data_IF_187017060570
#
_entry.id   IF_187017060570
#
_cell.length_a   1.000
_cell.length_b   1.000
_cell.length_c   1.000
_cell.angle_alpha   90.00
_cell.angle_beta   90.00
_cell.angle_gamma   90.00
#
_symmetry.space_group_name_H-M   'P 1'
#
loop_
_entity.id
_entity.type
_entity.pdbx_description
1 polymer ?
#
# COMPACT_ATOMS: atom_id res chain seq x y z
N UNK A 1 -7.06 1.93 5.05
CA UNK A 1 -5.72 1.31 3.83
C UNK A 1 -6.85 0.06 3.09
N UNK A 2 -6.75 0.03 1.82
CA UNK A 2 -7.43 -0.97 0.85
C UNK A 2 -6.50 -1.02 -0.26
N UNK A 3 -6.70 -2.54 -0.65
CA UNK A 3 -6.74 -2.68 -1.93
C UNK A 3 -7.31 -2.73 -2.89
N UNK A 4 -7.48 -1.78 -4.03
CA UNK A 4 -7.92 -1.25 -4.94
C UNK A 4 -8.38 -2.47 -6.04
N UNK A 5 -9.82 -2.35 -5.75
CA UNK A 5 -10.67 -3.23 -6.54
C UNK A 5 -12.41 -2.71 -6.81
N UNK A 6 -13.13 -3.35 -7.64
CA UNK A 6 -14.41 -2.61 -7.93
C UNK A 6 -15.40 -2.97 -6.73
N UNK A 7 -14.97 -3.66 -5.73
CA UNK A 7 -16.27 -3.19 -4.32
C UNK A 7 -15.13 -2.75 -3.57
N UNK A 8 -14.15 -2.04 -3.38
CA UNK A 8 -13.46 -1.52 -2.26
C UNK A 8 -13.96 -0.12 -3.03
N UNK A 9 -13.96 0.18 -3.99
CA UNK A 9 -14.23 1.15 -4.49
C UNK A 9 -15.74 1.63 -4.72
N UNK A 10 -16.72 0.54 -4.89
CA UNK A 10 -17.90 0.75 -4.61
C UNK A 10 -18.67 0.99 -2.97
N UNK A 11 -17.69 0.61 -2.22
CA UNK A 11 -17.92 0.85 -1.32
C UNK A 11 -16.99 2.57 -0.27
N UNK A 12 -15.72 2.82 -1.20
CA UNK A 12 -15.47 3.99 -1.09
C UNK A 12 -16.42 4.59 -1.36
N UNK A 13 -17.50 4.65 -2.59
CA UNK A 13 -18.18 6.00 -3.01
C UNK A 13 -19.35 6.17 -2.11
N UNK A 14 -19.67 4.65 -1.72
CA UNK A 14 -20.98 5.21 -0.71
C UNK A 14 -20.09 5.71 0.88
N UNK A 15 -18.97 5.54 1.28
CA UNK A 15 -18.63 6.13 2.50
C UNK A 15 -18.01 7.27 1.85
N UNK A 16 -17.38 7.73 0.99
CA UNK A 16 -17.38 9.16 0.79
C UNK A 16 -18.52 10.40 0.76
N UNK A 17 -19.82 9.64 0.78
CA UNK A 17 -21.46 10.45 0.87
C UNK A 17 -21.27 10.71 2.19
N UNK A 18 -21.14 9.95 2.97
CA UNK A 18 -21.41 9.90 4.59
C UNK A 18 -20.50 10.00 5.54
N UNK A 19 -19.36 9.87 5.24
CA UNK A 19 -18.21 10.11 5.81
C UNK A 19 -16.70 11.56 5.33
N UNK A 20 -17.63 12.50 6.50
CA UNK A 20 -16.50 13.82 5.30
C UNK A 20 -15.30 13.76 6.01
N UNK A 21 -13.87 14.48 5.40
CA UNK A 21 -12.60 14.30 6.05
C UNK A 21 -12.01 13.27 7.01
N UNK A 22 -11.71 11.98 5.75
CA UNK A 22 -10.79 11.11 5.67
C UNK A 22 -9.61 10.56 5.05
N UNK A 23 -8.18 10.20 5.08
CA UNK A 23 -7.59 10.14 4.70
C UNK A 23 -7.18 9.01 4.15
N UNK A 24 -7.09 8.59 2.66
CA UNK A 24 -7.10 7.16 1.81
C UNK A 24 -5.68 6.88 1.55
N UNK A 25 -5.46 5.40 2.01
CA UNK A 25 -4.09 5.00 1.86
C UNK A 25 -4.57 3.88 1.11
N UNK A 26 -4.53 3.31 -0.55
CA UNK A 26 -4.70 2.61 -1.45
C UNK A 26 -3.32 1.53 -1.52
N UNK A 27 -3.57 0.31 -1.71
CA UNK A 27 -2.69 -0.81 -1.84
C UNK A 27 -2.61 -1.34 -3.75
N UNK A 28 -1.96 -1.25 -4.35
CA UNK A 28 -2.08 -1.23 -6.02
C UNK A 28 -0.77 -2.52 -6.69
N UNK A 29 -0.80 -3.13 -7.14
CA UNK A 29 -2.48 -3.85 -7.98
C UNK A 29 -3.27 -4.49 -6.97
N UNK A 30 -4.51 -4.38 -7.08
CA UNK A 30 -5.07 -6.27 -6.28
C UNK A 30 -4.46 -7.03 -6.69
N UNK A 31 -3.29 -7.75 -6.72
CA UNK A 31 -2.86 -8.58 -7.05
C UNK A 31 -3.36 -10.35 -7.68
N UNK A 32 -4.79 -10.34 -6.63
CA UNK A 32 -5.45 -12.01 -6.39
C UNK A 32 -6.08 -11.80 -7.50
N UNK A 33 -6.90 -10.36 -7.77
CA UNK A 33 -7.44 -9.99 -9.08
C UNK A 33 -6.85 -10.84 -10.14
N UNK A 34 -5.87 -9.89 -10.72
CA UNK A 34 -5.19 -10.36 -11.79
C UNK A 34 -4.72 -12.15 -12.21
N UNK A 35 -4.40 -12.89 -10.90
CA UNK A 35 -4.13 -14.54 -10.56
C UNK A 35 -5.74 -14.94 -11.38
N UNK A 36 -6.98 -14.39 -10.65
CA UNK A 36 -7.62 -14.90 -11.07
C UNK A 36 -8.16 -14.25 -12.58
N UNK A 37 -8.08 -13.24 -13.16
CA UNK A 37 -8.17 -12.85 -13.90
C UNK A 37 -7.58 -13.66 -15.12
N UNK A 38 -5.86 -14.00 -15.11
CA UNK A 38 -5.53 -14.92 -15.90
C UNK A 38 -5.53 -16.20 -15.58
N UNK A 39 -5.92 -16.50 -14.81
CA UNK A 39 -6.81 -18.04 -14.81
C UNK A 39 -8.04 -18.70 -15.75
N UNK A 40 -8.83 -17.04 -15.50
CA UNK A 40 -10.18 -17.69 -16.87
C UNK A 40 -9.92 -16.89 -18.10
N UNK A 41 -9.18 -15.80 -18.41
CA UNK A 41 -8.82 -15.42 -19.66
C UNK A 41 -7.62 -15.55 -20.52
N UNK A 42 -6.19 -16.22 -19.47
CA UNK A 42 -5.06 -16.67 -20.02
C UNK A 42 -5.01 -14.84 -19.88
N UNK A 43 -3.17 -14.88 -20.20
CA UNK A 43 -2.27 -14.04 -20.25
C UNK A 43 -2.84 -12.81 -21.08
N UNK A 44 -2.87 -13.16 -22.35
CA UNK A 44 -3.41 -12.05 -23.74
C UNK A 44 -4.95 -11.64 -23.46
N UNK A 45 -5.84 -12.43 -22.63
CA UNK A 45 -7.41 -12.02 -22.75
C UNK A 45 -6.74 -10.99 -21.16
N UNK A 46 -6.18 -11.43 -20.58
CA UNK A 46 -5.86 -10.63 -19.32
C UNK A 46 -5.37 -9.07 -20.14
N UNK A 47 -4.27 -9.24 -20.72
CA UNK A 47 -3.15 -7.86 -21.42
C UNK A 47 -4.24 -6.94 -21.93
N UNK A 48 -5.52 -7.89 -22.83
CA UNK A 48 -5.85 -7.01 -23.37
C UNK A 48 -7.08 -6.52 -23.49
N UNK A 49 -7.90 -7.18 -21.69
CA UNK A 49 -8.56 -6.39 -21.21
C UNK A 49 -8.27 -5.38 -20.38
N UNK A 50 -7.27 -5.00 -19.87
CA UNK A 50 -6.31 -4.15 -18.76
C UNK A 50 -6.31 -3.21 -19.95
N UNK A 51 -5.68 -3.57 -21.31
CA UNK A 51 -5.11 -2.57 -22.24
C UNK A 51 -6.51 -1.52 -22.69
N UNK A 52 -7.79 -2.20 -22.53
CA UNK A 52 -9.17 -1.24 -23.22
C UNK A 52 -9.44 -0.43 -22.09
N UNK A 53 -9.13 -1.19 -20.45
CA UNK A 53 -9.38 -0.48 -19.71
C UNK A 53 -8.62 0.70 -19.62
N UNK A 54 -7.64 0.92 -19.66
CA UNK A 54 -6.92 2.23 -19.41
C UNK A 54 -7.34 2.78 -20.50
N UNK A 55 -7.12 2.52 -21.57
CA UNK A 55 -7.79 3.56 -23.05
C UNK A 55 -8.76 4.21 -22.55
N UNK A 56 -9.62 3.60 -21.88
CA UNK A 56 -11.27 3.95 -21.67
C UNK A 56 -11.42 4.98 -20.73
N UNK A 57 -10.15 4.78 -19.93
CA UNK A 57 -9.92 5.68 -18.66
C UNK A 57 -9.46 7.27 -19.71
N UNK A 58 -10.51 8.04 -19.72
CA UNK A 58 -10.48 9.34 -20.33
C UNK A 58 -8.96 10.39 -20.02
N UNK A 59 -8.30 10.34 -18.52
CA UNK A 59 -7.43 11.02 -18.29
C UNK A 59 -6.25 10.45 -18.52
N UNK A 60 -6.01 9.01 -19.32
CA UNK A 60 -4.96 8.46 -19.95
C UNK A 60 -4.76 8.16 -20.87
N UNK A 61 -5.61 9.07 -22.29
CA UNK A 61 -5.65 9.14 -23.56
C UNK A 61 -5.31 9.87 -23.72
N UNK A 62 -4.97 11.57 -23.16
CA UNK A 62 -4.84 12.59 -23.62
C UNK A 62 -2.72 12.45 -23.33
N UNK A 63 -2.26 11.84 -22.37
CA UNK A 63 -0.97 11.32 -21.71
C UNK A 63 -0.33 10.43 -23.06
N UNK A 64 -1.31 9.69 -23.36
CA UNK A 64 -0.79 8.71 -24.68
C UNK A 64 -0.90 9.09 -25.76
N UNK A 65 -2.05 10.09 -26.14
CA UNK A 65 -1.75 10.98 -27.54
C UNK A 65 -0.38 12.11 -27.41
N UNK A 66 0.19 12.52 -26.53
CA UNK A 66 1.02 12.93 -26.01
C UNK A 66 2.07 12.52 -26.12
N UNK A 67 2.20 11.07 -25.76
CA UNK A 67 3.56 10.13 -25.67
C UNK A 67 3.88 9.70 -27.24
N UNK A 68 2.59 9.76 -28.53
CA UNK A 68 2.74 9.23 -29.43
C UNK A 68 3.77 9.77 -30.37
N UNK A 69 4.56 10.75 -30.02
CA UNK A 69 5.80 11.49 -30.47
C UNK A 69 6.78 10.92 -30.45
N UNK A 70 7.27 9.82 -29.34
CA UNK A 70 8.31 9.26 -29.60
C UNK A 70 8.06 7.48 -29.41
N UNK A 71 8.81 6.99 -29.93
CA UNK A 71 8.50 5.35 -30.21
C UNK A 71 9.44 4.38 -28.97
N UNK A 72 9.18 3.98 -27.92
CA UNK A 72 9.24 2.68 -27.26
C UNK A 72 8.50 2.95 -25.94
N UNK A 73 7.38 2.45 -25.77
CA UNK A 73 6.99 2.47 -24.48
C UNK A 73 8.14 1.48 -23.66
N UNK A 74 8.42 2.17 -22.45
CA UNK A 74 9.25 1.51 -21.40
C UNK A 74 8.27 0.70 -20.46
N UNK A 75 9.43 0.08 -19.71
CA UNK A 75 8.55 -0.36 -18.36
C UNK A 75 8.03 0.55 -17.63
N UNK A 76 9.06 1.74 -17.50
CA UNK A 76 8.77 3.17 -16.40
C UNK A 76 7.70 3.74 -16.41
N UNK A 77 7.08 4.08 -18.16
CA UNK A 77 6.25 4.33 -18.49
C UNK A 77 4.68 3.55 -18.62
N UNK A 78 5.17 2.65 -18.52
CA UNK A 78 3.73 1.30 -18.59
C UNK A 78 3.12 1.32 -16.76
N UNK A 79 4.62 1.63 -15.78
CA UNK A 79 4.27 1.91 -14.68
C UNK A 79 3.55 2.41 -13.93
N UNK A 80 4.25 4.27 -14.69
CA UNK A 80 3.35 5.42 -14.21
C UNK A 80 1.80 5.40 -15.05
N UNK A 81 1.80 4.71 -16.04
CA UNK A 81 0.49 4.76 -16.55
C UNK A 81 -0.33 4.09 -16.21
N UNK A 82 0.20 2.82 -15.21
CA UNK A 82 -0.94 1.92 -14.30
C UNK A 82 -1.40 2.72 -13.28
N UNK A 83 -0.33 3.54 -12.47
CA UNK A 83 -0.49 4.23 -11.57
C UNK A 83 -1.64 5.46 -11.43
N UNK A 84 -1.85 5.77 -12.66
CA UNK A 84 -2.21 7.06 -12.91
C UNK A 84 -3.81 6.66 -13.50
N UNK A 85 -3.88 5.00 -13.80
CA UNK A 85 -5.30 4.68 -14.15
C UNK A 85 -5.76 3.96 -12.55
N UNK A 86 -4.96 3.71 -11.75
CA UNK A 86 -5.21 3.39 -10.64
C UNK A 86 -5.53 4.79 -9.92
N UNK A 87 -4.81 5.94 -9.69
CA UNK A 87 -5.25 7.24 -9.08
C UNK A 87 -6.76 7.56 -9.43
N UNK A 88 -7.12 7.36 -11.17
CA UNK A 88 -8.54 8.02 -11.81
C UNK A 88 -8.86 7.33 -11.20
N UNK A 89 -9.94 6.07 -11.08
CA UNK A 89 -10.37 4.96 -10.57
C UNK A 89 -10.47 5.42 -9.06
N UNK A 90 -9.77 5.64 -7.93
CA UNK A 90 -10.01 5.95 -6.58
C UNK A 90 -10.06 7.57 -6.71
N UNK A 91 -10.10 8.34 -7.22
CA UNK A 91 -10.18 9.52 -7.44
C UNK A 91 -11.94 9.71 -7.85
N UNK A 92 -12.15 9.19 -8.98
CA UNK A 92 -13.45 9.00 -9.40
C UNK A 92 -14.34 8.34 -8.47
N UNK A 93 -14.17 7.96 -7.38
CA UNK A 93 -14.73 7.46 -5.94
C UNK A 93 -15.10 8.12 -4.85
N UNK A 94 -14.60 9.30 -4.68
CA UNK A 94 -14.23 9.97 -3.93
C UNK A 94 -14.71 11.63 -3.87
N UNK A 95 -15.05 12.56 -2.76
CA UNK A 95 -15.42 13.50 -3.20
C UNK A 95 -14.24 14.76 -2.75
N UNK A 96 -14.38 15.70 -3.14
CA UNK A 96 -13.43 16.63 -2.82
C UNK A 96 -13.08 16.75 -1.14
N UNK A 97 -14.07 16.61 -0.44
CA UNK A 97 -13.82 16.35 0.89
C UNK A 97 -12.67 15.12 1.66
N UNK A 98 -12.02 14.24 1.05
CA UNK A 98 -11.24 13.51 1.08
C UNK A 98 -9.62 13.37 0.22
N UNK A 99 -9.05 13.27 0.54
CA UNK A 99 -7.50 13.21 0.02
C UNK A 99 -7.23 11.76 0.09
N UNK A 100 -6.39 11.18 -1.19
CA UNK A 100 -5.65 9.97 -1.50
C UNK A 100 -4.50 10.47 -0.91
N UNK A 101 -3.94 9.89 0.49
CA UNK A 101 -2.55 10.31 0.79
C UNK A 101 -1.30 9.91 0.47
N UNK A 102 -1.51 8.17 -0.01
CA UNK A 102 -0.52 7.25 -0.23
C UNK A 102 -1.05 6.20 -1.20
N UNK A 103 -0.03 5.59 -2.16
CA UNK A 103 -1.03 4.83 -2.99
C UNK A 103 0.42 3.31 -1.99
N UNK A 104 0.41 2.10 -1.66
CA UNK A 104 0.95 1.60 -1.62
C UNK A 104 1.59 0.64 -2.57
N UNK A 105 2.94 0.15 -3.49
CA UNK A 105 2.93 -1.06 -3.85
C UNK A 105 2.55 -2.16 -3.13
N UNK A 106 2.00 -3.29 -3.70
CA UNK A 106 1.17 -4.32 -3.39
C UNK A 106 2.70 -4.99 -2.94
N UNK A 107 2.97 -6.00 -1.82
CA UNK A 107 4.22 -6.83 -1.27
C UNK A 107 4.37 -7.58 -2.72
N UNK A 108 3.85 -8.44 -3.27
CA UNK A 108 4.15 -9.30 -4.41
C UNK A 108 5.01 -8.27 -5.62
N UNK A 109 4.92 -7.10 -5.65
CA UNK A 109 5.72 -6.66 -6.35
C UNK A 109 6.73 -5.62 -5.97
N UNK A 110 6.63 -5.15 -4.70
CA UNK A 110 7.76 -4.73 -3.56
C UNK A 110 8.62 -5.96 -3.02
N UNK A 111 8.40 -7.19 -2.80
CA UNK A 111 9.12 -7.93 -2.49
C UNK A 111 10.08 -8.69 -3.55
N UNK A 112 9.13 -8.67 -4.60
CA UNK A 112 9.70 -9.53 -6.06
C UNK A 112 10.83 -7.89 -6.66
N UNK A 113 10.29 -7.00 -6.78
CA UNK A 113 11.66 -5.86 -7.22
C UNK A 113 12.60 -5.72 -6.25
N UNK A 114 12.79 -6.14 -4.68
CA UNK A 114 13.58 -6.36 -3.80
C UNK A 114 14.49 -7.54 -4.04
N UNK A 115 13.76 -8.56 -4.38
CA UNK A 115 14.79 -9.73 -5.02
C UNK A 115 15.01 -9.61 -6.02
N UNK A 116 15.17 -9.45 -6.95
CA UNK A 116 15.84 -8.59 -8.29
C UNK A 116 16.60 -7.47 -8.69
N UNK A 117 17.22 -7.07 -7.28
CA UNK A 117 17.47 -5.56 -6.96
C UNK A 117 16.91 -4.29 -7.85
N UNK A 118 15.52 -4.35 -7.77
CA UNK A 118 14.98 -3.18 -9.13
C UNK A 118 15.22 -2.15 -8.59
N UNK A 119 16.51 -1.36 -8.04
CA UNK A 119 16.70 -0.16 -7.22
C UNK A 119 15.56 1.14 -8.31
N UNK A 120 16.03 1.03 -9.80
CA UNK A 120 14.97 1.94 -10.71
C UNK A 120 14.22 2.18 -10.67
N UNK A 121 13.20 0.92 -10.61
CA UNK A 121 11.74 1.11 -10.01
C UNK A 121 11.20 1.53 -8.72
N UNK A 122 11.92 1.51 -7.58
CA UNK A 122 11.76 2.24 -6.30
C UNK A 122 11.75 3.70 -6.65
N UNK A 123 13.03 3.94 -7.17
CA UNK A 123 13.33 5.46 -7.80
C UNK A 123 12.51 6.21 -8.85
N UNK A 124 11.80 5.60 -9.64
CA UNK A 124 11.20 6.01 -10.19
C UNK A 124 9.59 5.90 -9.51
N UNK A 125 9.70 5.06 -8.84
CA UNK A 125 8.15 5.45 -8.55
C UNK A 125 7.76 6.41 -7.49
N UNK A 126 8.84 6.85 -6.40
CA UNK A 126 9.29 7.32 -5.53
C UNK A 126 8.98 8.46 -5.87
N UNK A 127 9.88 9.41 -7.36
CA UNK A 127 9.85 10.24 -7.94
C UNK A 127 8.78 10.61 -8.23
N UNK A 128 8.08 9.51 -9.27
CA UNK A 128 6.42 9.69 -10.04
C UNK A 128 5.82 10.11 -8.80
N UNK A 129 5.73 9.66 -7.59
CA UNK A 129 4.52 10.00 -6.79
C UNK A 129 4.80 11.31 -6.25
N UNK A 130 5.89 12.12 -5.94
CA UNK A 130 5.95 12.87 -5.29
C UNK A 130 5.65 14.32 -6.46
N UNK A 131 5.88 14.10 -7.85
CA UNK A 131 5.74 14.91 -8.64
C UNK A 131 4.00 15.19 -8.83
N UNK A 132 3.23 14.20 -8.35
CA UNK A 132 1.99 14.14 -8.38
C UNK A 132 1.03 14.77 -7.18
N UNK A 133 2.12 14.89 -6.00
CA UNK A 133 1.69 15.03 -4.88
C UNK A 133 0.91 14.15 -4.07
N UNK A 134 1.34 12.88 -3.77
CA UNK A 134 0.76 12.11 -3.55
C UNK A 134 2.16 11.61 -2.40
N UNK A 135 2.25 10.80 -1.43
CA UNK A 135 3.11 10.16 -0.86
C UNK A 135 3.34 8.52 -0.83
N UNK A 136 4.63 8.32 -1.32
CA UNK A 136 4.90 7.04 -1.94
C UNK A 136 5.16 6.54 -0.73
N UNK A 137 4.26 4.97 -0.76
CA UNK A 137 4.23 3.24 -0.16
C UNK A 137 4.40 2.23 -0.51
N UNK A 138 5.06 1.61 0.46
CA UNK A 138 5.53 -0.02 0.18
C UNK A 138 5.12 -1.50 1.10
N UNK A 139 4.08 -1.98 0.63
CA UNK A 139 3.71 -2.92 1.58
C UNK A 139 4.85 -4.13 1.24
N UNK A 140 5.74 -4.55 2.57
CA UNK A 140 6.32 -5.44 2.40
C UNK A 140 6.31 -6.96 3.39
N UNK A 141 6.47 -8.22 2.98
CA UNK A 141 6.65 -9.28 4.37
C UNK A 141 7.95 -9.41 4.30
N UNK A 142 9.42 -8.58 3.75
CA UNK A 142 10.38 -8.81 3.81
C UNK A 142 11.14 -7.50 4.38
N UNK A 143 10.66 -6.81 5.64
CA UNK A 143 11.38 -5.57 6.23
C UNK A 143 12.21 -5.36 6.46
N UNK A 144 12.59 -6.24 7.10
CA UNK A 144 14.70 -6.28 7.09
C UNK A 144 15.54 -6.28 6.01
N UNK A 145 14.96 -6.81 5.43
CA UNK A 145 15.88 -6.76 3.89
C UNK A 145 15.46 -5.29 3.15
N UNK A 146 14.14 -4.99 2.64
CA UNK A 146 14.02 -3.30 2.33
C UNK A 146 14.38 -2.20 2.98
N UNK A 147 15.01 -2.61 4.31
CA UNK A 147 15.68 -1.38 5.17
C UNK A 147 17.27 -1.46 4.83
N UNK A 148 17.42 -2.26 4.62
CA UNK A 148 18.53 -2.85 4.14
C UNK A 148 19.12 -2.28 2.60
N UNK A 149 18.23 -2.77 1.81
CA UNK A 149 18.67 -2.41 0.24
C UNK A 149 18.24 -0.74 0.47
N UNK A 150 17.22 -0.14 1.32
CA UNK A 150 16.71 0.91 0.45
C UNK A 150 17.82 2.19 1.02
N UNK A 151 18.94 1.74 2.38
CA UNK A 151 20.01 2.25 2.92
C UNK A 151 21.10 1.91 1.72
N UNK A 152 21.44 1.41 1.23
CA UNK A 152 22.29 1.01 0.42
C UNK A 152 21.95 1.81 -0.98
N UNK A 153 20.62 1.84 -1.30
CA UNK A 153 20.21 2.70 -2.40
C UNK A 153 20.19 4.21 -2.50
N UNK A 154 20.60 4.19 -1.31
CA UNK A 154 20.29 5.93 -0.68
C UNK A 154 18.62 6.40 -0.71
N UNK A 155 17.54 5.70 -0.26
CA UNK A 155 16.45 5.90 -0.35
C UNK A 155 15.85 6.75 1.34
N UNK A 156 15.38 7.77 1.06
CA UNK A 156 15.20 8.65 1.80
C UNK A 156 13.97 8.21 2.66
N UNK A 157 14.26 7.56 4.14
CA UNK A 157 12.51 7.12 4.81
C UNK A 157 11.80 8.03 5.10
N UNK A 158 12.01 9.51 5.39
CA UNK A 158 11.34 10.34 5.82
C UNK A 158 10.28 10.67 4.53
N UNK A 159 10.54 10.47 3.41
CA UNK A 159 9.63 10.88 1.98
C UNK A 159 8.73 9.54 1.89
N UNK A 160 8.78 8.18 2.52
CA UNK A 160 7.86 7.20 2.28
C UNK A 160 7.16 6.66 2.86
N UNK A 161 6.46 5.92 3.04
CA UNK A 161 5.61 4.98 4.14
C UNK A 161 5.76 3.85 3.71
N UNK A 162 6.31 2.51 5.25
CA UNK A 162 6.15 0.78 4.87
C UNK A 162 5.51 0.98 5.55
N UNK A 163 4.33 -0.36 5.04
CA UNK A 163 3.67 -0.67 5.88
C UNK A 163 4.30 -2.52 5.99
N UNK A 164 4.30 -3.05 6.94
CA UNK A 164 5.10 -4.39 7.19
C UNK A 164 4.24 -4.79 8.65
N UNK A 165 4.76 -6.17 8.64
CA UNK A 165 3.68 -7.08 9.64
C UNK A 165 4.59 -6.85 11.01
N UNK A 166 4.27 -6.28 12.08
CA UNK A 166 4.81 -6.29 13.53
C UNK A 166 3.65 -6.83 14.67
N UNK A 167 3.96 -7.89 15.39
CA UNK A 167 3.19 -9.03 15.88
C UNK A 167 4.00 -9.75 17.12
N UNK A 168 3.35 -10.11 18.17
CA UNK A 168 4.07 -10.73 19.39
C UNK A 168 4.89 -12.25 18.55
N UNK A 169 4.41 -12.60 17.53
CA UNK A 169 4.10 -14.24 17.66
C UNK A 169 5.52 -14.01 16.24
N UNK A 170 5.99 -13.18 15.77
CA UNK A 170 6.75 -12.83 14.10
C UNK A 170 6.20 -13.43 12.61
N UNK A 171 4.76 -13.32 12.97
CA UNK A 171 3.94 -13.91 11.86
C UNK A 171 4.35 -13.04 10.70
N UNK A 172 4.50 -13.62 9.51
CA UNK A 172 5.25 -12.81 8.64
C UNK A 172 5.82 -11.95 8.61
N UNK A 173 7.19 -11.92 9.86
CA UNK A 173 8.11 -11.16 9.92
C UNK A 173 9.05 -11.80 9.17
N UNK A 174 9.54 -11.54 8.05
CA UNK A 174 10.78 -12.03 7.82
C UNK A 174 12.27 -11.16 7.47
N UNK A 175 13.38 -11.36 8.14
CA UNK A 175 13.49 -13.16 8.14
C UNK A 175 13.68 -13.56 9.49
N UNK A 176 12.97 -12.39 10.37
CA UNK A 176 12.54 -13.04 11.26
C UNK A 176 12.35 -12.31 12.60
N UNK A 177 11.28 -12.03 13.44
CA UNK A 177 10.95 -10.93 14.33
C UNK A 177 12.05 -10.40 14.79
N UNK A 178 12.95 -10.80 15.35
CA UNK A 178 14.26 -10.19 16.30
C UNK A 178 14.57 -9.03 14.69
N UNK A 179 15.28 -9.57 13.94
CA UNK A 179 15.65 -8.92 12.74
C UNK A 179 14.79 -7.71 12.51
N UNK A 180 13.71 -7.54 12.08
CA UNK A 180 12.79 -7.22 12.14
C UNK A 180 12.61 -5.54 13.06
N UNK A 181 12.37 -6.10 14.34
CA UNK A 181 12.70 -5.07 15.96
C UNK A 181 13.68 -4.59 15.76
N UNK A 182 14.98 -5.05 15.44
CA UNK A 182 16.42 -4.38 15.25
C UNK A 182 16.75 -3.03 14.11
N UNK A 183 15.55 -4.06 13.09
CA UNK A 183 15.86 -2.57 12.08
C UNK A 183 14.73 -1.72 12.20
N UNK A 184 13.79 -1.68 12.73
CA UNK A 184 13.01 -0.58 13.32
C UNK A 184 13.52 0.07 14.40
N UNK A 185 14.29 -0.18 15.35
CA UNK A 185 14.80 0.28 16.53
C UNK A 185 15.88 1.34 15.59
N UNK A 186 16.52 1.58 14.74
CA UNK A 186 17.75 1.60 13.92
C UNK A 186 16.80 2.89 12.90
N UNK A 187 15.88 2.70 13.11
CA UNK A 187 15.17 4.21 11.97
C UNK A 187 14.09 5.03 12.52
N UNK A 188 14.66 6.04 12.86
CA UNK A 188 14.15 7.24 14.02
C UNK A 188 12.72 7.96 13.03
N UNK A 189 12.55 7.60 11.94
CA UNK A 189 11.09 8.45 11.01
C UNK A 189 9.66 7.59 11.58
N UNK A 190 8.92 7.94 12.20
CA UNK A 190 7.41 7.30 12.30
C UNK A 190 6.48 7.30 11.01
N UNK A 191 7.52 6.68 10.18
CA UNK A 191 6.31 6.00 8.36
C UNK A 191 6.54 5.30 8.59
N UNK A 192 6.16 4.24 9.87
CA UNK A 192 5.87 2.17 9.61
C UNK A 192 4.25 2.18 9.81
N UNK A 193 4.02 1.79 9.08
CA UNK A 193 2.22 1.36 9.44
C UNK A 193 2.69 -0.53 9.79
N UNK A 194 2.43 -0.39 11.05
CA UNK A 194 2.00 -2.13 11.67
C UNK A 194 1.01 -2.77 11.10
N UNK A 195 1.16 -3.62 10.28
CA UNK A 195 -0.41 -4.58 10.31
C UNK A 195 0.08 -6.33 10.34
N UNK A 196 -0.92 -7.04 10.19
CA UNK A 196 -1.10 -8.38 10.78
C UNK A 196 -0.82 -8.47 12.28
N UNK A 197 -1.43 -7.49 12.79
CA UNK A 197 -1.03 -7.26 14.38
C UNK A 197 -1.77 -8.31 15.06
N UNK A 198 -2.50 -9.12 14.94
CA UNK A 198 -3.43 -9.98 15.57
C UNK A 198 -2.63 -11.15 15.32
N UNK A 199 -2.26 -11.52 14.21
CA UNK A 199 -1.23 -12.39 13.81
C UNK A 199 -2.34 -13.44 12.79
N UNK A 200 -2.97 -13.28 12.02
CA UNK A 200 -4.64 -13.90 11.42
C UNK A 200 -5.01 -14.39 12.69
N UNK A 201 -5.29 -13.41 13.47
CA UNK A 201 -6.21 -14.02 14.93
C UNK A 201 -5.99 -15.17 15.99
N UNK A 202 -4.14 -15.37 15.85
CA UNK A 202 -4.22 -16.10 16.63
C UNK A 202 -3.54 -15.16 17.76
N UNK A 203 -3.33 -14.26 17.80
CA UNK A 203 -3.39 -13.01 19.25
C UNK A 203 -4.29 -12.05 19.56
N UNK A 204 -5.31 -11.80 20.55
CA UNK A 204 -6.19 -10.85 21.01
C UNK A 204 -5.40 -9.40 20.84
N UNK A 205 -6.72 -8.46 20.86
CA UNK A 205 -6.18 -6.95 21.07
C UNK A 205 -5.12 -6.37 21.72
N UNK A 206 -5.46 -6.63 23.28
CA UNK A 206 -4.71 -7.19 24.73
C UNK A 206 -3.31 -6.75 23.85
N UNK A 207 -3.15 -8.38 23.51
CA UNK A 207 -1.71 -9.45 23.19
C UNK A 207 -0.86 -8.29 22.52
N UNK A 208 -1.45 -8.00 21.25
CA UNK A 208 -1.18 -7.40 19.99
C UNK A 208 -0.90 -6.08 20.52
N UNK A 209 -1.53 -4.84 21.24
CA UNK A 209 -1.52 -3.64 21.60
C UNK A 209 -0.48 -3.90 22.70
N UNK A 210 -0.41 -4.59 23.36
CA UNK A 210 1.11 -4.41 24.65
C UNK A 210 2.15 -4.65 24.13
N UNK A 211 2.28 -6.07 22.93
CA UNK A 211 3.31 -5.90 22.49
C UNK A 211 3.82 -4.38 21.09
N UNK A 212 3.03 -3.95 20.29
CA UNK A 212 3.25 -2.90 20.02
C UNK A 212 3.45 -1.44 20.67
N UNK A 213 3.26 -1.68 21.82
CA UNK A 213 3.72 -0.30 22.63
C UNK A 213 5.02 -0.60 23.20
N UNK A 214 5.57 -1.66 23.03
CA UNK A 214 7.05 -1.77 23.03
C UNK A 214 8.48 -1.28 21.96
N UNK A 215 7.32 -1.29 21.00
CA UNK A 215 8.26 -1.19 19.80
C UNK A 215 8.66 0.53 19.39
N UNK A 216 9.29 0.91 19.25
CA UNK A 216 9.64 2.41 18.82
C UNK A 216 9.07 2.72 16.82
N UNK A 217 8.93 3.77 16.41
CA UNK A 217 8.87 3.99 15.45
C UNK A 217 7.70 3.92 14.58
N UNK A 218 6.79 3.12 15.42
CA UNK A 218 5.26 3.17 14.90
C UNK A 218 4.46 3.78 14.98
N UNK A 219 4.04 4.37 14.03
CA UNK A 219 2.87 5.78 13.62
C UNK A 219 1.73 5.43 13.59
N UNK A 220 1.23 3.94 13.16
CA UNK A 220 -0.49 3.70 12.93
C UNK A 220 -0.27 2.13 13.02
N UNK A 221 -1.57 2.11 13.09
CA UNK A 221 -1.65 0.47 12.95
C UNK A 221 -2.85 0.75 11.70
N UNK A 222 -2.71 -0.90 11.45
CA UNK A 222 -3.73 -1.25 10.32
C UNK A 222 -4.12 -2.79 10.78
N UNK A 223 -5.69 -2.76 11.33
CA UNK A 223 -6.81 -3.97 11.93
C UNK A 223 -7.71 -4.35 10.60
N UNK A 224 -7.81 -5.50 10.49
CA UNK A 224 -8.81 -6.11 9.52
C UNK A 224 -10.14 -6.13 10.22
N UNK A 225 -11.05 -6.37 10.13
CA UNK A 225 -12.66 -6.82 10.78
C UNK A 225 -13.78 -6.57 9.74
N UNK A 226 -14.24 -7.54 10.02
CA UNK A 226 -15.34 -8.06 9.11
C UNK A 226 -16.32 -8.73 9.47
N UNK A 227 -16.96 -7.63 10.84
CA UNK A 227 -18.06 -7.67 11.16
C UNK A 227 -18.13 -6.73 11.85
N UNK A 228 -19.39 -5.80 11.50
CA UNK A 228 -19.70 -4.76 12.40
C UNK A 228 -19.28 -4.30 14.11
N UNK A 229 -20.20 -5.39 14.73
CA UNK A 229 -19.71 -5.36 15.97
C UNK A 229 -18.15 -5.21 16.74
N UNK A 230 -17.34 -6.59 16.07
CA UNK A 230 -16.09 -6.44 16.32
C UNK A 230 -14.96 -5.50 15.63
N UNK A 231 -15.91 -4.49 14.79
CA UNK A 231 -14.95 -3.13 13.68
C UNK A 231 -15.40 -2.25 15.47
N UNK A 232 -16.68 -2.11 16.08
CA UNK A 232 -17.11 -1.09 16.99
C UNK A 232 -16.31 -1.38 18.42
N UNK A 233 -15.79 -2.59 18.40
CA UNK A 233 -15.13 -3.29 19.83
C UNK A 233 -13.39 -3.06 19.87
N UNK A 234 -12.89 -2.90 18.32
CA UNK A 234 -11.32 -2.96 18.06
C UNK A 234 -11.38 -1.94 18.06
N UNK A 235 -12.03 -0.38 17.53
CA UNK A 235 -11.68 0.60 16.99
C UNK A 235 -11.72 1.34 18.41
N UNK A 236 -12.80 1.26 19.05
CA UNK A 236 -12.85 1.86 20.74
C UNK A 236 -11.77 1.52 21.60
N UNK A 237 -11.14 -0.04 21.38
CA UNK A 237 -10.32 -0.18 22.00
C UNK A 237 -8.77 0.29 21.53
N UNK A 238 -8.51 0.43 20.42
CA UNK A 238 -7.06 0.65 19.74
C UNK A 238 -7.27 2.07 19.48
N UNK A 239 -7.67 3.01 19.49
CA UNK A 239 -8.65 4.25 20.06
C UNK A 239 -8.41 5.01 21.31
N UNK A 240 -8.53 3.86 22.26
CA UNK A 240 -8.32 4.12 24.05
C UNK A 240 -6.53 3.68 24.15
N UNK A 241 -6.20 2.55 23.39
CA UNK A 241 -4.85 2.36 23.93
C UNK A 241 -3.66 3.20 23.23
N UNK A 242 -4.06 3.53 22.16
CA UNK A 242 -2.71 4.27 21.22
C UNK A 242 -3.14 5.45 21.07
N UNK A 243 -3.94 6.14 21.12
CA UNK A 243 -4.28 7.55 21.43
C UNK A 243 -3.76 8.01 22.67
N UNK A 244 -3.55 7.34 23.84
CA UNK A 244 -2.57 7.62 24.93
C UNK A 244 -1.27 7.71 24.50
N UNK A 245 -0.78 7.58 23.85
CA UNK A 245 0.65 7.68 23.34
C UNK A 245 1.31 8.86 22.39
N UNK A 246 -0.04 9.45 21.74
CA UNK A 246 0.17 10.75 20.71
C UNK A 246 0.32 11.97 21.09
#
# INVERSE_FOLDING_TARGET
MFSVSETTLSVLRIASKSIENFRIYAIVPYAYEYVRLSTKLGLSGLARKLGKQIILSGNIKAIFTGLKGISRINIEDLLKTYLLYEISRIKGSINKKQSLDSIFLHEIITDMALALQLDWLFSSYIDFMHQIKIKPGFETRNFAYLVKQFKEWNIDFSKIIIVAPFNKVGFQMNPSKIECEKKLENLHESNIIAMSILAAGYLNLPEATEYLQKLPNIGSVVVGVSKEYHALETFRFLNKVLNEKV
#
